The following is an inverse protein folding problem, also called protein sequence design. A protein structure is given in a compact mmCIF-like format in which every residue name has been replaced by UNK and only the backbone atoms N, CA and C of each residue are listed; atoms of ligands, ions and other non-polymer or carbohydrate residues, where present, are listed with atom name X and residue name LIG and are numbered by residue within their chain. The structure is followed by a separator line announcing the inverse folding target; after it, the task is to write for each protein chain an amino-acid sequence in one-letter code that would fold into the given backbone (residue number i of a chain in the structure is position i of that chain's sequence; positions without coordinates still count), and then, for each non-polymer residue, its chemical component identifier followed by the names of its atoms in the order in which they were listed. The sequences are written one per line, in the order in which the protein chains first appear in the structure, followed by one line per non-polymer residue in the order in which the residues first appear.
data_IF_136499213297
#
_entry.id   IF_136499213297
#
_cell.length_a   1.000
_cell.length_b   1.000
_cell.length_c   1.000
_cell.angle_alpha   90.00
_cell.angle_beta   90.00
_cell.angle_gamma   90.00
#
_symmetry.space_group_name_H-M   'P 1'
#
loop_
_entity.id
_entity.type
_entity.pdbx_description
1 polymer ?
#
# COMPACT_ATOMS: atom_id res chain seq x y z
N UNK A 1 20.48 7.84 -14.20
CA UNK A 1 19.88 7.11 -14.41
C UNK A 1 20.61 5.88 -13.50
N UNK A 2 21.89 5.58 -13.37
CA UNK A 2 22.60 4.80 -12.20
C UNK A 2 22.51 4.72 -11.22
N UNK A 3 22.06 5.99 -10.51
CA UNK A 3 21.80 6.42 -8.96
C UNK A 3 19.91 5.54 -8.97
N UNK A 4 19.24 5.85 -9.95
CA UNK A 4 18.06 4.77 -9.52
C UNK A 4 18.36 3.65 -9.70
N UNK A 5 19.13 2.83 -10.82
CA UNK A 5 19.32 1.61 -10.71
C UNK A 5 19.39 0.85 -9.12
N UNK A 6 20.93 1.54 -8.97
CA UNK A 6 21.26 0.99 -7.95
C UNK A 6 19.95 1.62 -6.16
N UNK A 7 18.95 1.65 -6.63
CA UNK A 7 17.95 1.71 -5.22
C UNK A 7 17.24 0.64 -5.56
N UNK A 8 16.90 0.13 -6.93
CA UNK A 8 16.42 -1.43 -7.30
C UNK A 8 17.51 -2.17 -7.98
N UNK A 9 17.75 -3.40 -6.75
CA UNK A 9 18.36 -4.45 -7.28
C UNK A 9 17.31 -5.44 -8.04
N UNK A 10 17.63 -6.30 -8.54
CA UNK A 10 17.53 -7.57 -9.41
C UNK A 10 16.85 -8.65 -7.97
N UNK A 11 16.35 -8.72 -8.27
CA UNK A 11 15.84 -10.40 -6.81
C UNK A 11 14.95 -11.15 -7.79
N UNK A 12 15.30 -12.46 -6.88
CA UNK A 12 14.54 -13.58 -7.49
C UNK A 12 13.33 -13.28 -7.29
N UNK A 13 12.08 -13.91 -8.31
CA UNK A 13 10.58 -13.56 -8.19
C UNK A 13 10.37 -14.49 -6.68
N UNK A 14 9.19 -13.90 -5.95
CA UNK A 14 9.33 -14.57 -4.54
C UNK A 14 8.93 -16.11 -4.41
N UNK A 15 8.44 -17.01 -3.91
CA UNK A 15 8.32 -18.21 -3.70
C UNK A 15 7.15 -17.97 -3.50
N UNK A 16 6.22 -18.64 -3.99
CA UNK A 16 4.61 -18.75 -2.78
C UNK A 16 4.64 -20.04 -2.57
N UNK A 17 3.83 -19.37 -1.20
CA UNK A 17 3.25 -20.64 -0.86
C UNK A 17 2.72 -21.51 -0.59
N UNK A 18 3.35 -22.48 -1.29
CA UNK A 18 2.16 -24.37 -1.15
C UNK A 18 1.44 -24.35 -1.18
N UNK A 19 1.01 -24.34 0.57
CA UNK A 19 -0.10 -24.20 1.51
C UNK A 19 -1.40 -22.84 1.08
N UNK A 20 -2.50 -23.41 0.69
CA UNK A 20 -3.82 -22.79 0.12
C UNK A 20 -4.20 -23.04 1.35
N UNK A 21 -4.21 -21.52 2.28
CA UNK A 21 -5.18 -21.37 3.11
C UNK A 21 -6.59 -21.09 2.39
N UNK A 22 -7.55 -22.33 2.82
CA UNK A 22 -8.72 -21.68 2.34
C UNK A 22 -9.48 -20.94 2.49
N UNK A 23 -9.11 -19.57 3.07
CA UNK A 23 -9.90 -18.78 3.06
C UNK A 23 -10.55 -18.06 1.79
N UNK A 24 -11.52 -17.56 2.11
CA UNK A 24 -12.32 -17.04 0.60
C UNK A 24 -11.53 -15.83 0.35
N UNK A 25 -11.66 -15.19 -0.76
CA UNK A 25 -10.82 -13.78 -1.03
C UNK A 25 -11.78 -12.69 -0.65
N UNK A 26 -10.96 -11.66 -0.18
CA UNK A 26 -12.06 -10.67 0.16
C UNK A 26 -13.00 -10.14 -1.25
N UNK A 27 -14.10 -10.13 -0.42
CA UNK A 27 -15.31 -9.48 -1.22
C UNK A 27 -15.65 -8.06 -0.90
N UNK A 28 -15.93 -6.72 -1.95
CA UNK A 28 -16.69 -5.84 -1.59
C UNK A 28 -17.72 -5.44 -1.88
N UNK A 29 -18.38 -4.73 -1.42
CA UNK A 29 -19.27 -3.97 -1.97
C UNK A 29 -19.23 -2.69 -2.77
N UNK A 30 -20.17 -2.39 -3.67
CA UNK A 30 -20.50 -0.99 -4.53
C UNK A 30 -20.01 0.24 -3.96
N UNK A 31 -20.46 0.31 -2.36
CA UNK A 31 -20.72 1.51 -1.88
C UNK A 31 -18.91 1.29 -1.49
N UNK A 32 -18.65 0.11 -0.77
CA UNK A 32 -16.88 0.06 -0.39
C UNK A 32 -16.11 0.72 -1.27
N UNK A 33 -16.49 -0.01 -2.33
CA UNK A 33 -15.66 0.87 -4.01
C UNK A 33 -15.55 2.13 -4.19
N UNK A 34 -17.27 2.66 -4.03
CA UNK A 34 -17.35 3.75 -4.53
C UNK A 34 -16.23 4.94 -3.11
N UNK A 35 -16.62 4.47 -2.26
CA UNK A 35 -15.98 5.33 -1.05
C UNK A 35 -14.48 5.60 -1.01
N UNK A 36 -14.34 4.78 -1.69
CA UNK A 36 -12.42 4.32 -1.83
C UNK A 36 -12.01 5.16 -3.35
N UNK A 37 -13.01 5.08 -4.05
CA UNK A 37 -12.63 6.30 -5.38
C UNK A 37 -12.71 7.94 -4.92
N UNK A 38 -13.86 8.26 -4.29
CA UNK A 38 -14.42 9.38 -3.71
C UNK A 38 -13.22 9.96 -2.90
N UNK A 39 -12.66 8.80 -2.04
CA UNK A 39 -11.55 9.23 -1.15
C UNK A 39 -9.98 9.27 -1.45
N UNK A 40 -9.93 9.40 -2.94
CA UNK A 40 -8.60 9.66 -3.50
C UNK A 40 -8.39 10.83 -3.32
N UNK A 41 -7.44 11.91 -2.72
CA UNK A 41 -6.51 13.41 -3.14
C UNK A 41 -7.28 13.64 -4.41
N UNK A 42 -7.65 15.12 -4.49
CA UNK A 42 -7.46 15.94 -5.94
C UNK A 42 -5.96 15.92 -6.31
N UNK A 43 -5.96 15.80 -7.32
CA UNK A 43 -4.84 15.85 -8.44
C UNK A 43 -3.81 14.55 -8.15
N UNK A 44 -4.65 13.64 -7.67
CA UNK A 44 -3.77 12.38 -7.74
C UNK A 44 -3.06 12.02 -8.97
N UNK A 45 -1.57 12.05 -9.06
CA UNK A 45 -1.23 11.55 -10.24
C UNK A 45 -1.40 9.93 -10.87
N UNK A 46 -1.26 9.86 -12.08
CA UNK A 46 -1.92 9.13 -12.93
C UNK A 46 -0.48 7.80 -12.83
N UNK A 47 -0.85 6.71 -12.89
CA UNK A 47 0.56 5.54 -13.95
C UNK A 47 0.25 5.60 -15.49
N UNK A 48 1.24 5.22 -15.98
CA UNK A 48 1.53 4.70 -17.17
C UNK A 48 0.44 4.93 -18.68
N UNK A 49 -0.78 4.49 -17.76
CA UNK A 49 -2.05 4.45 -18.83
C UNK A 49 -2.93 6.11 -19.01
N UNK A 50 -2.30 6.94 -17.95
CA UNK A 50 -2.71 8.14 -17.92
C UNK A 50 -4.14 8.12 -17.52
N UNK A 51 -4.49 6.98 -16.83
CA UNK A 51 -5.73 7.17 -16.47
C UNK A 51 -5.83 8.14 -14.42
N UNK A 52 -6.58 8.72 -14.18
CA UNK A 52 -7.19 9.14 -12.86
C UNK A 52 -8.04 8.96 -12.37
N UNK A 53 -7.99 9.29 -11.08
CA UNK A 53 -9.28 8.91 -9.99
C UNK A 53 -10.48 10.03 -10.26
N UNK A 54 -10.02 11.12 -10.96
CA UNK A 54 -11.18 12.37 -11.38
C UNK A 54 -11.27 11.49 -12.46
N UNK A 55 -11.13 11.02 -13.75
CA UNK A 55 -11.76 10.55 -14.86
C UNK A 55 -12.96 9.48 -14.34
N UNK A 56 -12.32 8.83 -13.47
CA UNK A 56 -13.10 7.97 -13.14
C UNK A 56 -14.71 8.32 -12.15
N UNK A 57 -14.37 9.53 -11.50
CA UNK A 57 -15.09 9.99 -11.19
C UNK A 57 -16.45 11.03 -11.86
N UNK A 58 -15.37 11.80 -13.05
CA UNK A 58 -16.27 12.50 -13.66
C UNK A 58 -17.46 11.43 -14.14
N UNK A 59 -16.78 10.04 -14.94
CA UNK A 59 -17.35 9.04 -15.39
C UNK A 59 -18.88 8.70 -14.92
N UNK A 60 -18.65 8.47 -13.44
CA UNK A 60 -19.73 8.21 -12.68
C UNK A 60 -21.07 9.84 -12.47
N UNK A 61 -20.57 10.68 -13.02
CA UNK A 61 -21.63 11.95 -13.12
C UNK A 61 -23.26 11.68 -13.38
N UNK A 62 -23.55 12.14 -12.81
CA UNK A 62 -25.43 11.28 -12.79
C UNK A 62 -25.65 10.75 -11.91
N UNK A 63 -26.00 10.89 -10.62
CA UNK A 63 -26.71 10.19 -9.60
C UNK A 63 -28.23 9.55 -10.34
N UNK A 64 -28.28 8.01 -9.86
CA UNK A 64 -29.25 7.47 -10.41
C UNK A 64 -29.13 7.26 -12.27
N UNK A 65 -28.10 7.34 -12.58
CA UNK A 65 -28.36 7.11 -14.12
C UNK A 65 -27.67 5.62 -13.76
N UNK A 66 -28.66 4.71 -14.85
CA UNK A 66 -28.11 3.49 -15.19
C UNK A 66 -26.62 2.69 -15.51
N UNK A 67 -26.39 4.08 -16.83
CA UNK A 67 -25.05 3.75 -16.82
C UNK A 67 -23.71 4.31 -15.60
N UNK A 68 -24.01 5.13 -14.92
CA UNK A 68 -22.99 5.06 -13.68
C UNK A 68 -23.44 3.78 -13.01
N UNK A 69 -24.27 3.72 -12.84
CA UNK A 69 -24.67 2.41 -11.77
C UNK A 69 -23.99 1.03 -12.60
N UNK A 70 -24.25 0.80 -13.94
CA UNK A 70 -23.72 -0.47 -14.26
C UNK A 70 -21.97 0.04 -14.26
N UNK A 71 -21.62 0.97 -15.07
CA UNK A 71 -20.10 1.44 -14.87
C UNK A 71 -19.16 0.62 -13.49
N UNK A 72 -20.01 1.51 -11.94
CA UNK A 72 -19.80 0.97 -10.75
C UNK A 72 -19.55 -0.31 -10.82
N UNK A 73 -20.75 -0.77 -10.67
CA UNK A 73 -20.83 -2.77 -10.48
C UNK A 73 -19.49 -3.06 -11.30
N UNK A 74 -19.31 -2.91 -12.29
CA UNK A 74 -18.42 -3.29 -13.60
C UNK A 74 -17.01 -3.22 -12.89
N UNK A 75 -16.63 -1.67 -12.26
CA UNK A 75 -15.44 -1.48 -11.60
C UNK A 75 -15.25 -2.54 -9.83
N UNK A 76 -16.48 -2.27 -9.97
CA UNK A 76 -16.61 -3.60 -8.63
C UNK A 76 -15.91 -4.64 -8.70
N UNK A 77 -16.73 -5.57 -10.00
CA UNK A 77 -16.28 -6.70 -10.33
C UNK A 77 -14.64 -6.57 -11.02
N UNK A 78 -14.13 -5.97 -11.42
CA UNK A 78 -12.70 -5.99 -11.77
C UNK A 78 -12.15 -5.76 -10.25
N UNK A 79 -12.27 -5.07 -9.57
CA UNK A 79 -11.76 -4.96 -7.98
C UNK A 79 -11.86 -6.10 -7.19
N UNK A 80 -13.12 -7.22 -7.29
CA UNK A 80 -13.14 -7.93 -6.36
C UNK A 80 -12.43 -9.31 -7.15
N UNK A 81 -12.64 -9.26 -8.99
CA UNK A 81 -11.65 -10.17 -9.44
C UNK A 81 -10.17 -10.21 -9.32
N UNK A 82 -9.25 -8.73 -8.89
CA UNK A 82 -8.17 -8.65 -8.45
C UNK A 82 -7.94 -9.11 -7.22
N UNK A 83 -8.69 -8.41 -6.37
CA UNK A 83 -8.32 -9.42 -4.71
C UNK A 83 -8.71 -10.89 -4.66
N UNK A 84 -9.61 -11.31 -5.85
CA UNK A 84 -9.08 -12.96 -5.60
C UNK A 84 -7.44 -13.18 -6.71
N UNK A 85 -6.62 -12.63 -6.80
CA UNK A 85 -6.03 -13.13 -7.34
C UNK A 85 -5.55 -13.48 -8.89
N UNK A 86 -6.89 -12.85 -9.51
CA UNK A 86 -7.15 -13.64 -10.93
C UNK A 86 -7.21 -12.05 -12.22
N UNK A 87 -5.95 -10.98 -11.59
CA UNK A 87 -5.37 -10.47 -13.07
C UNK A 87 -5.23 -10.94 -14.22
N UNK A 88 -5.30 -10.71 -15.45
CA UNK A 88 -5.48 -11.63 -16.79
C UNK A 88 -3.52 -11.59 -16.54
N UNK A 89 -2.76 -12.39 -16.95
CA UNK A 89 -1.48 -12.32 -17.19
C UNK A 89 -0.83 -11.85 -18.24
N UNK A 90 -1.46 -11.31 -19.19
CA UNK A 90 -0.80 -10.39 -20.06
C UNK A 90 -1.19 -8.71 -19.83
N UNK A 91 -1.94 -8.52 -18.39
CA UNK A 91 -1.69 -7.67 -18.02
C UNK A 91 -0.89 -7.30 -16.94
N UNK A 92 -0.76 -8.27 -16.14
CA UNK A 92 0.22 -8.29 -14.93
C UNK A 92 1.43 -7.45 -14.51
N UNK A 93 2.16 -7.20 -15.55
CA UNK A 93 3.36 -6.72 -15.78
C UNK A 93 3.39 -5.36 -15.69
N UNK A 94 2.37 -4.97 -16.44
CA UNK A 94 1.90 -3.58 -17.00
C UNK A 94 1.12 -3.03 -15.72
N UNK A 95 0.22 -3.77 -15.12
CA UNK A 95 -0.74 -3.50 -13.79
C UNK A 95 0.63 -3.48 -12.70
N UNK A 96 1.38 -4.33 -12.52
CA UNK A 96 2.64 -4.42 -11.23
C UNK A 96 3.19 -3.24 -11.60
N UNK A 97 3.83 -2.51 -12.60
CA UNK A 97 4.52 -1.51 -12.97
C UNK A 97 4.21 -0.63 -12.63
N UNK A 98 5.59 0.55 -12.33
CA UNK A 98 4.83 2.11 -12.32
C UNK A 98 5.75 2.92 -12.72
N UNK A 99 5.68 3.91 -13.30
CA UNK A 99 6.73 4.85 -13.95
C UNK A 99 7.16 5.68 -12.20
N UNK A 100 8.56 5.91 -12.74
CA UNK A 100 9.44 6.26 -11.63
C UNK A 100 9.76 7.90 -11.62
N UNK A 101 9.24 8.59 -10.52
CA UNK A 101 9.63 10.29 -10.57
C UNK A 101 10.81 10.14 -10.10
N UNK A 102 12.18 10.81 -10.10
CA UNK A 102 13.10 10.99 -8.78
C UNK A 102 13.37 12.52 -8.37
N UNK A 103 13.15 12.33 -6.82
CA UNK A 103 12.65 13.60 -6.25
C UNK A 103 14.43 13.58 -5.31
N UNK A 104 14.58 15.05 -5.67
CA UNK A 104 16.12 15.22 -5.43
C UNK A 104 16.01 15.72 -3.90
N UNK A 105 16.65 15.00 -2.89
CA UNK A 105 16.66 15.45 -1.61
C UNK A 105 17.79 16.76 -1.25
N UNK A 106 18.31 17.16 -0.64
CA UNK A 106 18.66 18.41 -0.19
C UNK A 106 20.31 17.98 0.03
N UNK A 107 20.27 16.53 -0.05
CA UNK A 107 22.10 15.84 0.48
C UNK A 107 22.32 15.31 -0.93
N UNK A 108 21.93 15.62 -1.98
CA UNK A 108 22.15 15.56 -3.30
C UNK A 108 21.75 14.10 -3.66
N UNK A 109 21.17 13.35 -2.83
CA UNK A 109 20.53 12.18 -2.70
C UNK A 109 19.34 12.03 -4.18
N UNK A 110 18.88 10.59 -4.35
CA UNK A 110 17.16 10.17 -5.23
C UNK A 110 16.06 9.95 -4.12
N UNK A 111 15.09 10.00 -3.91
CA UNK A 111 13.45 9.51 -3.72
C UNK A 111 12.97 8.99 -4.67
N UNK A 112 13.05 8.03 -5.17
CA UNK A 112 12.54 7.45 -6.48
C UNK A 112 10.62 7.53 -6.01
N UNK A 113 9.67 8.15 -6.20
CA UNK A 113 8.45 7.69 -6.30
C UNK A 113 8.00 6.88 -7.41
N UNK A 114 7.41 6.19 -7.18
CA UNK A 114 6.61 4.93 -8.02
C UNK A 114 5.36 5.38 -8.11
N UNK A 115 4.34 5.68 -9.04
CA UNK A 115 2.71 5.77 -9.17
C UNK A 115 2.35 4.97 -10.21
N UNK A 116 2.01 3.76 -9.21
CA UNK A 116 0.94 2.58 -9.70
C UNK A 116 0.19 3.07 -10.67
N UNK A 117 -0.85 2.62 -11.69
CA UNK A 117 -1.74 2.63 -12.61
C UNK A 117 -3.05 2.97 -11.52
N UNK A 118 -3.96 3.59 -11.63
CA UNK A 118 -5.45 3.73 -10.74
C UNK A 118 -5.98 2.26 -10.01
N UNK A 119 -6.24 1.52 -10.89
CA UNK A 119 -6.71 -0.11 -10.94
C UNK A 119 -6.18 -0.25 -9.75
N UNK A 120 -4.73 -0.69 -10.00
CA UNK A 120 -4.03 -0.94 -8.87
C UNK A 120 -4.19 -0.36 -7.12
N UNK A 121 -3.76 0.81 -7.45
CA UNK A 121 -4.12 1.68 -6.11
C UNK A 121 -5.68 1.71 -5.52
N UNK A 122 -6.43 1.41 -6.23
CA UNK A 122 -8.20 1.72 -5.67
C UNK A 122 -7.86 -0.06 -5.43
N UNK A 123 -7.80 -1.39 -6.08
CA UNK A 123 -7.85 -2.16 -5.50
C UNK A 123 -6.91 -2.71 -4.16
N UNK A 124 -5.83 -1.87 -3.73
CA UNK A 124 -4.85 -1.86 -2.63
C UNK A 124 -5.67 -0.89 -1.64
N UNK A 125 -6.30 0.21 -2.41
CA UNK A 125 -7.12 0.77 -0.46
C UNK A 125 -8.20 0.27 -0.29
N UNK A 126 -9.01 -0.29 -1.41
CA UNK A 126 -10.57 -1.07 -0.66
C UNK A 126 -9.74 -2.03 0.19
N UNK A 127 -8.48 -2.95 -0.53
CA UNK A 127 -8.12 -4.24 0.73
C UNK A 127 -7.97 -3.57 1.96
N UNK A 128 -7.24 -1.70 1.95
CA UNK A 128 -6.60 -1.73 3.51
C UNK A 128 -7.48 -1.05 3.90
N UNK A 129 -8.63 -0.60 3.31
CA UNK A 129 -10.35 0.04 3.94
C UNK A 129 -10.39 -1.25 4.66
N UNK A 130 -10.70 -2.57 4.33
CA UNK A 130 -11.31 -4.11 4.53
C UNK A 130 -10.74 -4.24 6.06
N UNK A 131 -9.30 -4.60 5.93
CA UNK A 131 -8.55 -5.12 6.86
C UNK A 131 -7.68 -4.34 7.51
N UNK A 132 -7.37 -2.37 7.33
CA UNK A 132 -6.38 -2.09 7.76
C UNK A 132 -6.78 -1.93 9.35
N UNK A 133 -7.87 -1.73 9.93
CA UNK A 133 -8.39 -1.56 11.63
C UNK A 133 -8.09 -2.97 12.62
N UNK A 134 -7.85 -3.83 11.71
CA UNK A 134 -7.35 -5.04 12.34
C UNK A 134 -6.33 -5.32 12.60
N UNK A 135 -5.07 -4.91 11.12
CA UNK A 135 -4.00 -4.39 11.16
C UNK A 135 -3.21 -3.75 12.23
N UNK A 136 -3.89 -2.55 12.05
CA UNK A 136 -3.46 -1.73 12.99
C UNK A 136 -3.81 -2.12 14.85
N UNK A 137 -4.86 -2.76 15.47
CA UNK A 137 -4.83 -3.58 16.10
C UNK A 137 -3.22 -4.60 16.80
N UNK A 138 -3.21 -5.66 15.54
CA UNK A 138 -2.46 -6.39 15.46
C UNK A 138 -1.25 -6.09 15.84
N UNK A 139 -0.63 -5.23 14.78
CA UNK A 139 0.70 -4.75 15.19
C UNK A 139 1.12 -3.89 16.22
N UNK A 140 0.00 -3.08 16.59
CA UNK A 140 -0.18 -2.14 18.08
C UNK A 140 1.08 -1.36 18.31
N UNK A 141 1.59 -1.49 19.76
CA UNK A 141 3.02 -1.01 19.94
C UNK A 141 4.07 -0.89 19.13
N UNK A 142 4.03 -1.99 17.85
CA UNK A 142 5.49 -2.06 16.85
C UNK A 142 5.66 -1.14 15.93
N UNK A 143 4.09 -0.51 15.83
CA UNK A 143 4.45 0.19 14.86
C UNK A 143 3.53 1.66 14.66
N UNK A 144 4.34 2.70 14.19
CA UNK A 144 3.29 4.06 14.66
C UNK A 144 3.28 4.83 13.49
N UNK A 145 4.44 4.28 12.57
CA UNK A 145 4.35 5.11 10.88
C UNK A 145 2.90 5.14 9.71
N UNK A 146 1.88 4.18 9.90
CA UNK A 146 0.76 3.95 9.29
C UNK A 146 -0.16 3.39 10.17
N UNK A 147 -1.75 3.62 10.16
CA UNK A 147 -2.81 3.49 10.28
C UNK A 147 -3.12 3.93 11.90
N UNK A 148 -1.74 5.16 12.62
CA UNK A 148 -2.29 5.29 13.72
C UNK A 148 -2.33 6.69 13.79
N UNK A 149 -3.42 7.48 14.38
CA UNK A 149 -3.10 8.84 14.21
C UNK A 149 -1.93 9.61 15.64
N UNK A 150 -1.56 10.58 14.82
CA UNK A 150 -0.17 11.21 15.52
C UNK A 150 0.94 10.41 16.28
N UNK A 151 1.11 9.22 15.00
CA UNK A 151 2.13 8.21 15.49
C UNK A 151 3.48 8.77 15.68
N UNK A 152 3.94 9.45 14.79
CA UNK A 152 5.17 10.03 14.93
C UNK A 152 5.52 11.09 16.08
N UNK A 153 4.60 12.10 16.30
CA UNK A 153 4.82 12.63 17.40
C UNK A 153 4.71 11.28 18.90
N UNK A 154 3.69 10.78 19.08
CA UNK A 154 4.08 9.28 20.08
C UNK A 154 5.38 8.92 20.43
N UNK A 155 6.10 8.75 19.33
CA UNK A 155 7.39 8.23 19.27
C UNK A 155 8.19 9.47 19.77
N UNK A 156 8.20 10.54 19.25
CA UNK A 156 9.03 11.58 19.64
C UNK A 156 8.80 11.93 20.91
N UNK A 157 7.47 12.05 21.60
CA UNK A 157 7.46 12.26 23.42
C UNK A 157 7.70 11.09 24.03
N UNK A 158 7.76 10.31 23.80
CA UNK A 158 7.39 8.53 24.38
C UNK A 158 9.32 8.48 24.89
N UNK A 159 9.96 9.06 23.45
CA UNK A 159 11.63 8.83 23.75
C UNK A 159 11.98 10.24 24.34
N UNK A 160 11.64 11.73 24.29
CA UNK A 160 12.04 12.48 25.25
C UNK A 160 11.99 12.18 26.72
N UNK A 161 10.68 11.55 26.66
CA UNK A 161 10.30 11.56 28.17
C UNK A 161 11.59 10.27 28.95
N UNK A 162 11.66 9.15 28.12
CA UNK A 162 12.52 8.28 28.72
C UNK A 162 13.97 9.15 29.02
N UNK A 163 14.44 9.73 27.92
CA UNK A 163 15.59 10.77 28.32
C UNK A 163 15.32 11.12 29.22
N UNK A 164 14.38 11.72 29.32
CA UNK A 164 14.25 13.06 31.04
C UNK A 164 14.46 11.88 32.06
N UNK A 165 13.49 11.08 32.17
CA UNK A 165 13.64 10.52 33.21
C UNK A 165 14.45 9.99 33.99
N UNK A 166 15.44 9.25 32.62
CA UNK A 166 16.85 8.24 32.84
C UNK A 166 17.83 8.64 32.42
N UNK A 167 17.68 10.43 31.72
CA UNK A 167 19.15 10.66 31.51
C UNK A 167 20.48 10.51 32.63
N UNK A 168 20.43 10.04 33.71
CA UNK A 168 21.38 9.71 34.83
C UNK A 168 21.70 8.31 34.63
N UNK A 169 20.63 7.30 34.29
CA UNK A 169 20.88 5.85 34.17
C UNK A 169 22.28 5.80 33.18
N UNK A 170 23.22 5.68 33.68
CA UNK A 170 24.26 4.72 32.75
C UNK A 170 24.20 3.48 32.17
N UNK A 171 23.51 2.51 32.64
CA UNK A 171 22.86 1.54 32.06
C UNK A 171 22.27 1.34 31.37
N UNK A 172 21.43 2.47 30.91
CA UNK A 172 20.54 2.33 29.42
C UNK A 172 20.78 3.42 28.28
N UNK A 173 20.59 2.80 27.27
CA UNK A 173 21.20 3.69 25.98
C UNK A 173 19.87 3.42 24.96
N UNK A 174 19.56 4.83 24.32
CA UNK A 174 18.91 4.60 23.05
C UNK A 174 19.27 4.68 21.61
N UNK A 175 18.75 3.27 21.10
CA UNK A 175 19.24 2.67 19.90
C UNK A 175 18.37 3.02 18.58
N UNK A 176 18.50 4.25 17.60
CA UNK A 176 18.21 4.02 16.92
C UNK A 176 18.49 3.09 15.25
N UNK A 177 17.87 2.97 14.54
CA UNK A 177 18.03 1.96 13.13
C UNK A 177 17.16 2.36 12.39
N UNK A 178 17.91 2.82 11.10
CA UNK A 178 17.49 2.78 9.78
C UNK A 178 17.52 1.74 8.93
N UNK A 179 16.79 1.87 8.16
CA UNK A 179 17.20 0.61 6.59
C UNK A 179 17.50 1.36 5.21
N UNK A 180 18.28 1.30 5.03
CA UNK A 180 19.29 1.76 3.91
C UNK A 180 18.42 1.82 2.26
N UNK A 181 17.60 0.56 2.63
CA UNK A 181 16.70 1.20 1.18
C UNK A 181 15.47 -0.28 0.96
N UNK A 182 14.29 0.05 2.45
CA UNK A 182 13.52 -0.61 2.94
C UNK A 182 12.89 -1.52 2.06
N UNK A 183 11.94 -0.64 1.11
CA UNK A 183 11.26 -1.18 0.36
C UNK A 183 11.35 -2.44 -0.65
N UNK A 184 12.70 -2.08 -1.31
CA UNK A 184 13.57 -2.94 -2.38
C UNK A 184 14.27 -4.02 -1.76
N UNK A 185 14.59 -3.56 -0.75
CA UNK A 185 15.40 -4.97 -0.03
C UNK A 185 14.85 -5.68 0.77
N UNK A 186 13.23 -5.95 1.45
CA UNK A 186 12.57 -6.44 2.23
C UNK A 186 12.68 -8.16 1.08
N UNK A 187 12.65 -8.77 1.74
CA UNK A 187 12.39 -10.11 1.07
C UNK A 187 10.77 -10.44 0.38
N UNK A 188 10.55 -10.34 -0.55
CA UNK A 188 9.27 -10.36 -0.75
C UNK A 188 8.32 -11.92 -0.62
N UNK A 189 8.77 -12.86 -0.68
CA UNK A 189 8.61 -14.67 -0.07
C UNK A 189 8.55 -14.32 1.42
N UNK A 190 9.02 -13.51 2.52
CA UNK A 190 8.52 -13.43 4.09
C UNK A 190 7.50 -12.49 3.91
N UNK A 191 7.03 -11.30 3.24
CA UNK A 191 6.40 -10.78 3.39
C UNK A 191 5.23 -11.64 2.81
N UNK A 192 5.20 -12.29 2.17
CA UNK A 192 4.07 -12.90 1.29
C UNK A 192 3.27 -14.09 2.50
N UNK A 193 4.63 -14.74 3.16
CA UNK A 193 4.00 -15.69 4.34
C UNK A 193 3.54 -15.01 5.20
N UNK A 194 4.10 -14.21 5.54
CA UNK A 194 3.42 -13.46 6.92
C UNK A 194 2.06 -12.35 6.69
N UNK A 195 1.72 -11.80 5.25
CA UNK A 195 0.65 -11.29 4.81
C UNK A 195 -0.32 -12.17 5.15
N UNK A 196 -0.42 -14.07 4.18
CA UNK A 196 -0.70 -15.37 4.66
C UNK A 196 -1.20 -15.26 5.90
N UNK A 197 -0.46 -15.31 7.22
CA UNK A 197 -0.15 -16.21 8.16
C UNK A 197 -1.18 -15.04 9.43
N UNK A 198 -0.90 -13.47 8.94
CA UNK A 198 -1.68 -12.35 9.96
C UNK A 198 -2.90 -11.80 9.47
N UNK A 199 -3.28 -12.04 7.66
CA UNK A 199 -4.14 -11.31 7.09
C UNK A 199 -4.84 -12.00 5.57
N UNK A 200 -4.79 -13.62 5.99
CA UNK A 200 -5.26 -14.53 4.51
C UNK A 200 -6.22 -13.80 3.24
N UNK A 201 -6.90 -12.98 3.94
CA UNK A 201 -8.06 -12.51 3.14
C UNK A 201 -7.46 -11.42 1.76
N UNK A 202 -6.71 -10.95 2.35
CA UNK A 202 -5.50 -10.26 1.60
C UNK A 202 -4.41 -11.04 0.65
N UNK A 203 -4.34 -12.45 0.92
CA UNK A 203 -3.12 -13.18 0.77
C UNK A 203 -3.05 -13.76 -0.95
N UNK A 204 -4.06 -13.81 -1.86
CA UNK A 204 -4.11 -13.85 -3.04
C UNK A 204 -3.20 -13.29 -4.22
#
# INVERSE_FOLDING_TARGET
MKALLDKHPILPPPALPVDLLSEPPLVVDVESVLGCIKSFPKGTSCGRDGLRAQHILDALCGEGSAIAVGLLKAITEVVNLWLGGRCLVALAEFVASAPLTPLLKPDNGIRPIAVGAIWRRLVSKVAMKSVGNEMAKYLGDCQFGVGIPCGAEAVLYSANRFLNMFHSDGSLALLTVDFSNAFNLVDRTTLLQEVRARCPSISL
#
